data_IF_729842678424
#
_entry.id   IF_729842678424
#
_cell.length_a   1.000
_cell.length_b   1.000
_cell.length_c   1.000
_cell.angle_alpha   90.00
_cell.angle_beta   90.00
_cell.angle_gamma   90.00
#
_symmetry.space_group_name_H-M   'P 1'
#
loop_
_entity.id
_entity.type
_entity.pdbx_description
1 polymer ?
#
# COMPACT_ATOMS: atom_id res chain seq x y z
N UNK A 1 23.29 64.92 -40.42
CA UNK A 1 21.69 66.09 -40.48
C UNK A 1 21.20 65.13 -39.72
N UNK A 2 21.38 65.56 -38.31
CA UNK A 2 20.66 65.83 -37.38
C UNK A 2 19.03 65.20 -36.95
N UNK A 3 18.55 64.34 -35.91
CA UNK A 3 18.52 64.62 -34.34
C UNK A 3 16.91 65.48 -34.30
N UNK A 4 15.86 64.68 -33.19
CA UNK A 4 15.22 65.51 -32.09
C UNK A 4 13.97 65.55 -32.53
N UNK A 5 13.26 64.74 -31.67
CA UNK A 5 12.39 64.81 -30.71
C UNK A 5 11.47 66.34 -30.44
N UNK A 6 10.26 66.01 -29.69
CA UNK A 6 8.88 66.71 -28.64
C UNK A 6 8.00 66.25 -29.23
N UNK A 7 7.03 65.45 -28.27
CA UNK A 7 7.34 65.48 -27.03
C UNK A 7 6.51 66.75 -26.14
N UNK A 8 5.41 66.85 -25.97
CA UNK A 8 4.67 67.83 -24.21
C UNK A 8 4.17 68.82 -25.07
N UNK A 9 2.71 68.77 -24.43
CA UNK A 9 1.49 69.62 -23.69
C UNK A 9 0.53 68.70 -23.73
N UNK A 10 -0.63 68.19 -22.66
CA UNK A 10 -0.35 68.70 -21.23
C UNK A 10 -1.56 70.06 -21.01
N UNK A 11 -2.55 70.09 -20.27
CA UNK A 11 -3.37 69.69 -19.80
C UNK A 11 -4.43 70.35 -19.11
N UNK A 12 -5.12 70.14 -18.49
CA UNK A 12 -6.38 70.96 -17.46
C UNK A 12 -8.11 71.20 -18.24
N UNK A 13 -9.20 71.18 -17.96
CA UNK A 13 -9.11 71.44 -16.53
C UNK A 13 -10.52 70.86 -16.98
N UNK A 14 -10.77 69.78 -15.55
CA UNK A 14 -12.18 69.65 -14.81
C UNK A 14 -13.51 69.94 -15.84
N UNK A 15 -14.91 69.02 -15.82
CA UNK A 15 -16.05 69.46 -14.65
C UNK A 15 -16.45 67.77 -14.39
N UNK A 16 -16.50 68.25 -12.85
CA UNK A 16 -17.20 67.06 -12.76
C UNK A 16 -18.61 66.52 -13.17
N UNK A 17 -18.05 64.78 -13.35
CA UNK A 17 -19.36 63.64 -13.76
C UNK A 17 -19.26 62.50 -12.24
N UNK A 18 -20.30 63.50 -11.59
CA UNK A 18 -20.47 62.69 -10.01
C UNK A 18 -20.94 61.38 -10.34
N UNK A 19 -19.97 60.69 -9.02
CA UNK A 19 -20.23 58.52 -9.79
C UNK A 19 -22.60 58.90 -9.37
N UNK A 20 -22.54 57.97 -10.57
CA UNK A 20 -23.64 57.31 -10.26
C UNK A 20 -23.73 55.86 -11.25
N UNK A 21 -23.07 55.34 -10.48
CA UNK A 21 -23.20 53.58 -10.30
C UNK A 21 -24.32 53.66 -9.71
N UNK A 22 -25.77 52.99 -10.64
CA UNK A 22 -26.71 52.75 -10.24
C UNK A 22 -26.62 51.62 -9.17
N UNK A 23 -27.18 52.32 -7.40
CA UNK A 23 -26.94 51.28 -6.39
C UNK A 23 -28.19 50.35 -6.25
N UNK A 24 -28.60 49.86 -7.44
CA UNK A 24 -29.96 48.62 -7.67
C UNK A 24 -29.56 47.53 -7.69
N UNK A 25 -28.67 46.70 -6.99
CA UNK A 25 -29.17 45.65 -6.46
C UNK A 25 -28.97 45.92 -4.88
N UNK A 26 -30.11 45.93 -4.32
CA UNK A 26 -30.66 45.75 -2.96
C UNK A 26 -30.41 44.15 -2.53
N UNK A 27 -29.62 43.43 -2.73
CA UNK A 27 -29.16 42.00 -2.24
C UNK A 27 -29.85 42.41 -0.87
N UNK A 28 -30.99 41.63 -0.66
CA UNK A 28 -31.72 41.51 0.33
C UNK A 28 -30.80 41.10 2.08
N UNK A 29 -30.31 42.20 3.10
CA UNK A 29 -29.39 41.62 3.60
C UNK A 29 -29.56 40.03 4.16
N UNK A 30 -30.59 39.26 4.22
CA UNK A 30 -31.30 38.24 4.32
C UNK A 30 -30.94 37.70 3.33
N UNK A 31 -30.88 37.33 2.17
CA UNK A 31 -30.13 36.91 1.15
C UNK A 31 -28.88 36.87 1.14
N UNK A 32 -27.77 37.81 1.61
CA UNK A 32 -26.23 37.85 1.94
C UNK A 32 -25.65 37.28 2.72
N UNK A 33 -26.77 37.05 3.98
CA UNK A 33 -26.44 36.56 5.44
C UNK A 33 -26.60 35.08 5.23
N UNK A 34 -27.53 34.11 4.88
CA UNK A 34 -27.36 33.16 4.05
C UNK A 34 -26.71 32.65 2.91
N UNK A 35 -26.53 33.31 2.01
CA UNK A 35 -25.06 33.39 1.51
C UNK A 35 -23.74 32.89 2.30
N UNK A 36 -23.33 34.11 3.10
CA UNK A 36 -22.33 33.98 4.14
C UNK A 36 -22.39 32.38 4.85
N UNK A 37 -23.68 32.26 5.12
CA UNK A 37 -24.11 30.99 6.18
C UNK A 37 -23.55 29.55 5.18
N UNK A 38 -24.11 29.72 3.63
CA UNK A 38 -23.54 28.27 2.49
C UNK A 38 -22.36 28.40 2.37
N UNK A 39 -21.60 29.86 2.55
CA UNK A 39 -20.03 29.56 2.07
C UNK A 39 -19.12 28.97 3.54
N UNK A 40 -19.87 29.39 4.58
CA UNK A 40 -18.86 28.98 6.13
C UNK A 40 -19.08 27.09 5.82
N UNK A 41 -20.38 27.09 5.23
CA UNK A 41 -20.64 25.21 5.67
C UNK A 41 -19.67 24.56 4.11
N UNK A 42 -19.63 25.55 3.13
CA UNK A 42 -18.92 24.47 2.04
C UNK A 42 -17.48 24.79 2.49
N UNK A 43 -16.93 25.42 3.23
CA UNK A 43 -15.89 25.51 3.57
C UNK A 43 -15.57 24.55 5.08
N UNK A 44 -16.80 24.23 5.71
CA UNK A 44 -16.51 23.49 7.04
C UNK A 44 -16.09 22.05 6.70
N UNK A 45 -17.22 21.86 5.20
CA UNK A 45 -17.30 20.37 4.14
C UNK A 45 -16.31 20.11 3.48
N UNK A 46 -15.41 21.07 3.01
CA UNK A 46 -13.78 20.95 2.50
C UNK A 46 -13.33 20.25 3.71
N UNK A 47 -13.18 21.11 5.05
CA UNK A 47 -11.91 20.93 5.83
C UNK A 47 -12.63 19.21 6.67
N UNK A 48 -13.88 19.16 6.74
CA UNK A 48 -14.05 17.78 7.36
C UNK A 48 -13.61 17.18 6.60
N UNK A 49 -13.55 16.79 5.18
CA UNK A 49 -13.74 16.09 3.96
C UNK A 49 -12.17 15.68 3.90
N UNK A 50 -11.69 16.88 4.20
CA UNK A 50 -9.88 16.77 4.34
C UNK A 50 -9.22 15.72 5.79
N UNK A 51 -10.04 16.21 6.85
CA UNK A 51 -9.70 16.04 7.96
C UNK A 51 -10.20 14.14 8.06
N UNK A 52 -11.41 13.67 7.36
CA UNK A 52 -11.80 12.17 7.59
C UNK A 52 -10.88 11.92 6.44
N UNK A 53 -10.04 12.02 5.26
CA UNK A 53 -9.37 11.60 4.32
C UNK A 53 -7.79 11.39 5.60
N UNK A 54 -7.35 12.10 6.35
CA UNK A 54 -6.33 12.01 7.30
C UNK A 54 -6.72 10.81 8.08
N UNK A 55 -7.99 11.40 8.81
CA UNK A 55 -8.40 10.04 9.56
C UNK A 55 -8.15 8.43 8.86
N UNK A 56 -8.98 8.39 8.08
CA UNK A 56 -8.72 7.65 7.54
C UNK A 56 -7.64 6.65 6.63
N UNK A 57 -6.34 7.49 7.08
CA UNK A 57 -4.97 6.64 7.17
C UNK A 57 -4.49 6.01 8.29
N UNK A 58 -5.08 6.56 9.46
CA UNK A 58 -4.98 5.85 10.35
C UNK A 58 -6.15 5.08 11.10
N UNK A 59 -5.75 3.58 10.96
CA UNK A 59 -6.67 2.41 11.60
C UNK A 59 -6.21 1.95 12.72
N UNK A 60 -7.13 2.25 13.59
CA UNK A 60 -6.59 1.68 15.15
C UNK A 60 -6.47 -0.09 15.07
N UNK A 61 -7.68 -0.38 14.31
CA UNK A 61 -7.60 -1.98 14.30
C UNK A 61 -6.53 -2.46 13.14
N UNK A 62 -5.68 -2.40 12.39
CA UNK A 62 -4.22 -2.43 12.08
C UNK A 62 -3.42 -2.67 12.93
N UNK A 63 -3.38 -1.70 13.67
CA UNK A 63 -1.90 -1.20 14.51
C UNK A 63 -2.37 -2.50 16.14
N UNK A 64 -3.63 -2.70 16.13
CA UNK A 64 -3.79 -3.75 17.22
C UNK A 64 -3.20 -4.98 16.53
N UNK A 65 -4.03 -5.48 15.43
CA UNK A 65 -3.16 -6.83 14.97
C UNK A 65 -2.03 -6.73 14.37
N UNK A 66 -1.19 -5.66 14.16
CA UNK A 66 0.22 -5.74 13.96
C UNK A 66 0.80 -5.93 15.24
N UNK A 67 0.18 -5.27 16.43
CA UNK A 67 0.91 -6.02 18.23
C UNK A 67 0.49 -7.03 18.27
N UNK A 68 -0.90 -7.80 17.84
CA UNK A 68 -1.18 -9.19 18.63
C UNK A 68 0.06 -10.05 17.62
N UNK A 69 -0.02 -9.87 16.23
CA UNK A 69 0.60 -10.65 15.73
C UNK A 69 2.48 -10.48 15.95
N UNK A 70 2.97 -9.48 16.58
CA UNK A 70 3.85 -9.12 16.77
C UNK A 70 4.13 -9.91 18.20
N UNK A 71 3.01 -9.57 19.33
CA UNK A 71 2.96 -10.48 20.58
C UNK A 71 3.00 -12.22 20.18
N UNK A 72 2.48 -12.82 19.46
CA UNK A 72 2.42 -13.86 18.84
C UNK A 72 3.42 -14.34 18.38
N UNK A 73 4.54 -13.44 17.69
CA UNK A 73 5.85 -14.14 17.45
C UNK A 73 6.61 -14.32 18.49
N UNK A 74 6.79 -13.18 19.47
CA UNK A 74 7.68 -13.26 20.78
C UNK A 74 7.16 -14.50 21.67
N UNK A 75 5.64 -14.60 22.11
CA UNK A 75 5.11 -15.45 22.81
C UNK A 75 5.07 -17.07 21.99
N UNK A 76 6.69 -17.40 22.02
CA UNK A 76 7.01 -18.95 21.53
C UNK A 76 6.08 -19.77 20.94
N UNK A 77 5.74 -19.49 19.47
CA UNK A 77 5.10 -20.16 18.86
C UNK A 77 4.77 -22.00 19.20
N UNK A 78 3.66 -22.28 20.02
CA UNK A 78 3.54 -23.74 20.46
C UNK A 78 3.86 -24.66 19.22
N UNK A 79 4.11 -24.30 17.56
CA UNK A 79 4.09 -25.20 16.75
C UNK A 79 5.50 -24.78 15.73
N UNK A 80 6.07 -26.12 15.20
CA UNK A 80 6.96 -26.18 14.93
C UNK A 80 7.02 -25.29 13.32
N UNK A 81 8.05 -24.55 12.34
CA UNK A 81 7.56 -23.45 11.72
C UNK A 81 6.98 -24.29 10.20
N UNK A 82 6.66 -25.66 10.51
CA UNK A 82 6.11 -26.62 9.05
C UNK A 82 4.30 -26.59 9.64
N UNK A 83 4.04 -26.15 10.50
CA UNK A 83 3.00 -25.91 11.21
C UNK A 83 2.21 -24.63 11.48
N UNK A 84 0.50 -24.59 11.33
CA UNK A 84 -0.32 -23.35 11.53
C UNK A 84 -0.56 -23.78 12.45
N UNK A 85 -0.82 -22.76 13.25
CA UNK A 85 -1.22 -22.19 14.64
C UNK A 85 -2.88 -22.07 14.40
N UNK A 86 -4.13 -22.99 15.12
CA UNK A 86 -5.31 -23.02 14.88
C UNK A 86 -5.86 -21.65 15.77
N UNK A 87 -4.57 -21.26 16.84
CA UNK A 87 -5.35 -20.03 18.23
C UNK A 87 -6.21 -20.18 18.93
N UNK A 88 -6.38 -19.44 19.29
CA UNK A 88 -6.89 -19.34 20.60
C UNK A 88 -8.98 -20.25 20.83
N UNK A 89 -8.96 -20.73 21.74
CA UNK A 89 -8.76 -21.34 22.85
C UNK A 89 -7.99 -22.65 22.33
N UNK A 90 -8.25 -23.15 21.52
CA UNK A 90 -7.50 -24.74 21.10
C UNK A 90 -6.16 -24.24 20.32
N UNK A 91 -4.94 -24.46 21.29
CA UNK A 91 -3.63 -24.11 21.08
C UNK A 91 -3.10 -25.45 20.11
N UNK A 92 -4.06 -26.10 18.83
CA UNK A 92 -3.48 -26.54 18.08
C UNK A 92 -2.81 -26.82 17.16
N UNK A 93 -1.66 -27.66 16.98
CA UNK A 93 -1.47 -27.30 15.92
C UNK A 93 -1.09 -28.27 14.20
N UNK A 94 -1.17 -27.38 13.39
CA UNK A 94 -1.53 -28.96 11.91
C UNK A 94 -0.63 -28.59 10.82
N UNK A 95 -0.70 -29.37 10.27
CA UNK A 95 0.26 -28.91 9.26
C UNK A 95 0.20 -27.83 7.99
N UNK A 96 0.91 -26.56 7.59
CA UNK A 96 0.86 -25.87 6.89
C UNK A 96 -0.21 -26.21 5.35
N UNK A 97 0.11 -27.67 4.97
CA UNK A 97 -0.26 -28.31 3.78
C UNK A 97 -1.94 -28.16 4.07
N UNK A 98 -2.41 -28.10 4.96
CA UNK A 98 -3.46 -28.61 5.63
C UNK A 98 -4.38 -27.08 5.71
N UNK A 99 -3.94 -26.14 5.84
CA UNK A 99 -4.45 -24.72 5.47
C UNK A 99 -5.04 -24.32 3.92
N UNK A 100 -6.65 -23.85 4.40
CA UNK A 100 -7.00 -23.51 2.87
C UNK A 100 -7.21 -24.85 2.01
N UNK A 101 -7.22 -26.12 2.29
CA UNK A 101 -7.41 -26.86 1.46
C UNK A 101 -8.85 -27.24 1.08
N UNK A 102 -9.77 -27.17 2.11
CA UNK A 102 -11.12 -27.03 1.71
C UNK A 102 -11.74 -28.07 2.87
N UNK A 103 -10.77 -28.65 3.67
CA UNK A 103 -11.28 -29.61 4.92
C UNK A 103 -11.06 -29.00 6.39
N UNK A 104 -11.48 -28.46 7.49
CA UNK A 104 -11.54 -28.04 8.51
C UNK A 104 -10.92 -29.23 9.21
N UNK A 105 -9.79 -28.91 9.41
CA UNK A 105 -8.84 -29.22 10.17
C UNK A 105 -8.68 -29.12 12.04
N UNK A 106 -8.80 -27.77 12.02
CA UNK A 106 -8.67 -26.95 13.16
C UNK A 106 -10.11 -27.29 13.66
N UNK A 107 -10.29 -27.47 15.09
CA UNK A 107 -11.51 -27.96 16.14
C UNK A 107 -12.40 -26.81 15.75
N UNK A 108 -11.85 -25.12 15.70
CA UNK A 108 -12.11 -24.23 15.93
C UNK A 108 -13.05 -23.78 14.19
N UNK A 109 -12.03 -24.31 13.05
CA UNK A 109 -12.54 -24.25 11.32
C UNK A 109 -11.15 -23.16 10.91
N UNK A 110 -10.41 -22.79 11.64
CA UNK A 110 -10.06 -21.18 11.64
C UNK A 110 -9.40 -21.32 10.53
N UNK A 111 -8.28 -22.72 10.08
CA UNK A 111 -7.88 -23.02 8.56
C UNK A 111 -8.51 -23.05 7.44
N UNK A 112 -9.97 -22.75 7.33
CA UNK A 112 -10.88 -22.81 6.72
C UNK A 112 -11.42 -21.20 7.05
N UNK A 113 -10.84 -20.47 7.35
CA UNK A 113 -12.10 -19.27 7.38
C UNK A 113 -11.54 -17.91 6.48
N UNK A 114 -12.13 -17.38 6.25
CA UNK A 114 -12.10 -16.33 5.25
C UNK A 114 -11.02 -15.23 5.47
N UNK A 115 -10.65 -14.87 6.13
CA UNK A 115 -9.78 -13.91 6.93
C UNK A 115 -8.32 -14.70 6.86
N UNK A 116 -8.07 -16.27 6.59
CA UNK A 116 -6.84 -17.01 6.45
C UNK A 116 -6.68 -17.01 5.32
N UNK A 117 -7.59 -17.38 4.82
CA UNK A 117 -7.61 -18.15 3.17
C UNK A 117 -7.85 -16.99 2.50
N UNK A 118 -7.61 -14.98 2.77
CA UNK A 118 -7.92 -14.11 2.05
C UNK A 118 -6.56 -14.12 1.12
N UNK A 119 -7.31 -13.53 0.01
CA UNK A 119 -6.32 -13.24 -1.26
C UNK A 119 -6.13 -11.54 -1.54
N UNK A 120 -6.37 -10.97 -0.78
CA UNK A 120 -6.59 -9.81 -1.33
C UNK A 120 -5.38 -8.83 -1.11
N UNK A 121 -4.40 -8.94 -0.41
CA UNK A 121 -2.87 -8.18 -0.77
C UNK A 121 -2.52 -8.77 -2.33
N UNK A 122 -2.85 -10.46 -2.18
CA UNK A 122 -2.27 -10.49 -3.87
C UNK A 122 -3.10 -10.65 -4.83
N UNK A 123 -4.31 -9.61 -5.01
CA UNK A 123 -4.70 -9.91 -5.68
C UNK A 123 -3.94 -9.52 -6.91
N UNK A 124 -4.61 -9.76 -8.40
CA UNK A 124 -4.26 -9.20 -9.73
C UNK A 124 -4.25 -7.58 -10.22
N UNK A 125 -3.04 -7.10 -10.08
CA UNK A 125 -3.23 -5.69 -10.25
C UNK A 125 -2.79 -4.62 -9.61
N UNK A 126 -2.60 -5.30 -7.92
CA UNK A 126 -1.91 -4.52 -6.93
C UNK A 126 -0.99 -4.71 -6.91
N UNK A 127 -0.06 -3.41 -6.09
CA UNK A 127 1.17 -3.00 -6.62
C UNK A 127 1.79 -2.46 -4.81
N UNK A 128 2.85 -2.52 -5.08
CA UNK A 128 3.79 -2.33 -3.25
C UNK A 128 4.89 -1.52 -3.85
N UNK A 129 5.46 -1.22 -3.07
CA UNK A 129 7.00 -0.30 -2.77
C UNK A 129 7.59 -1.10 -1.67
N UNK A 130 8.81 -1.68 -2.65
CA UNK A 130 9.42 -2.67 -1.80
C UNK A 130 10.53 -2.16 -1.35
N UNK A 131 10.96 -1.61 -0.29
CA UNK A 131 12.41 -1.06 0.66
C UNK A 131 12.99 -2.30 0.41
N UNK A 132 13.99 -2.12 -0.35
CA UNK A 132 15.28 -3.17 -0.33
C UNK A 132 17.01 -2.52 0.33
N UNK A 133 17.64 -3.53 1.42
CA UNK A 133 18.60 -3.26 1.54
C UNK A 133 19.65 -4.73 1.91
N UNK A 134 20.78 -4.58 1.10
CA UNK A 134 22.06 -5.31 1.04
C UNK A 134 22.48 -5.49 1.91
N UNK A 135 22.80 -6.20 2.87
CA UNK A 135 23.86 -6.61 3.97
C UNK A 135 24.73 -7.51 3.52
N UNK A 136 24.44 -8.16 2.64
CA UNK A 136 26.22 -9.22 2.16
C UNK A 136 25.86 -10.00 0.84
N UNK A 137 26.49 -10.59 0.17
CA UNK A 137 26.68 -11.16 -0.98
C UNK A 137 26.97 -10.65 -2.09
N UNK A 138 25.97 -9.08 -2.03
CA UNK A 138 26.07 -8.55 -3.27
C UNK A 138 26.34 -6.54 -2.84
N UNK A 139 26.77 -5.81 -3.51
CA UNK A 139 26.87 -4.66 -3.40
C UNK A 139 26.18 -3.52 -3.73
N UNK A 140 24.64 -4.22 -3.64
CA UNK A 140 23.85 -3.13 -4.06
C UNK A 140 23.42 -1.84 -3.37
N UNK A 141 23.19 -0.94 -3.89
CA UNK A 141 22.83 0.34 -3.35
C UNK A 141 21.07 -0.20 -2.64
N UNK A 142 20.90 0.67 -1.38
CA UNK A 142 19.42 0.61 -1.06
C UNK A 142 18.94 1.10 -1.95
N UNK A 143 17.40 0.81 -2.11
CA UNK A 143 16.31 1.08 -3.48
C UNK A 143 15.45 0.77 -2.97
N UNK A 144 14.38 1.71 -3.56
CA UNK A 144 12.66 1.26 -3.42
C UNK A 144 12.44 0.70 -4.87
N UNK A 145 11.43 -0.47 -5.00
CA UNK A 145 11.48 -0.64 -6.14
C UNK A 145 9.65 -0.94 -6.16
N UNK A 146 9.27 -1.25 -7.15
CA UNK A 146 8.01 -1.07 -7.50
C UNK A 146 7.49 -2.75 -8.31
N UNK A 147 6.57 -2.95 -6.92
CA UNK A 147 6.35 -4.42 -7.23
C UNK A 147 5.06 -4.67 -7.60
N UNK A 148 4.28 -5.40 -8.85
CA UNK A 148 3.09 -5.48 -9.38
C UNK A 148 2.72 -6.65 -9.59
N UNK A 149 1.45 -7.01 -8.69
CA UNK A 149 1.03 -8.68 -9.27
C UNK A 149 1.02 -8.95 -10.37
N UNK A 150 1.14 -9.86 -11.03
CA UNK A 150 0.67 -10.09 -12.28
C UNK A 150 -0.18 -11.15 -12.56
N UNK A 151 0.00 -12.20 -11.82
CA UNK A 151 -0.95 -13.10 -11.92
C UNK A 151 -1.12 -14.04 -10.12
N UNK A 152 -2.27 -14.14 -10.02
CA UNK A 152 -2.57 -14.93 -8.62
C UNK A 152 -3.36 -16.29 -8.39
N UNK A 153 -2.82 -17.87 -8.63
CA UNK A 153 -3.97 -18.57 -8.92
C UNK A 153 -3.37 -19.91 -7.57
N UNK A 154 -4.66 -19.99 -7.45
CA UNK A 154 -4.82 -21.24 -6.44
C UNK A 154 -4.63 -22.57 -6.76
N UNK A 155 -4.12 -23.60 -6.72
CA UNK A 155 -3.65 -24.90 -6.84
C UNK A 155 -4.50 -25.33 -7.22
N UNK A 156 -5.56 -26.18 -8.28
CA UNK A 156 -6.67 -26.83 -8.32
C UNK A 156 -6.77 -28.18 -6.77
N UNK A 157 -5.88 -28.54 -6.50
CA UNK A 157 -5.81 -29.84 -6.01
C UNK A 157 -4.69 -29.93 -4.61
N UNK A 158 -4.15 -28.47 -4.64
CA UNK A 158 -3.22 -28.00 -3.27
C UNK A 158 -3.84 -26.57 -2.63
N UNK A 159 -4.90 -26.72 -1.71
CA UNK A 159 -5.64 -24.86 -2.09
C UNK A 159 -4.63 -24.57 -0.75
N UNK A 160 -3.94 -25.00 0.29
CA UNK A 160 -2.64 -24.87 0.61
C UNK A 160 -1.49 -23.71 0.16
N UNK A 161 -1.75 -23.82 -0.82
CA UNK A 161 -0.41 -22.71 -2.08
C UNK A 161 -1.09 -22.33 -3.02
N UNK A 162 -0.75 -21.26 -3.45
CA UNK A 162 -0.99 -20.74 -4.67
C UNK A 162 0.13 -19.78 -5.64
N UNK A 163 0.12 -19.68 -6.51
CA UNK A 163 1.21 -19.40 -7.72
C UNK A 163 0.99 -18.20 -7.71
N UNK A 164 1.96 -17.58 -7.74
CA UNK A 164 2.14 -15.94 -7.88
C UNK A 164 3.04 -15.59 -8.56
N UNK A 165 3.00 -14.59 -9.68
CA UNK A 165 3.97 -13.91 -10.72
C UNK A 165 3.78 -12.74 -10.21
N UNK A 166 5.15 -12.10 -10.01
CA UNK A 166 5.21 -10.62 -10.11
C UNK A 166 5.71 -9.78 -10.65
N UNK A 167 5.89 -8.25 -11.09
CA UNK A 167 6.37 -7.62 -12.08
C UNK A 167 7.29 -6.54 -11.49
N UNK A 168 8.61 -6.82 -11.30
CA UNK A 168 9.20 -5.69 -10.04
C UNK A 168 10.19 -4.56 -11.19
N UNK A 169 9.90 -3.45 -10.90
CA UNK A 169 10.55 -2.40 -11.53
C UNK A 169 11.15 -1.40 -10.58
N UNK A 170 11.82 -0.47 -11.05
CA UNK A 170 12.76 0.57 -10.29
C UNK A 170 11.59 1.73 -10.14
N UNK A 171 10.44 2.02 -10.96
CA UNK A 171 9.68 2.95 -11.02
C UNK A 171 8.41 2.21 -11.56
N UNK A 172 6.94 2.84 -11.51
CA UNK A 172 5.39 2.75 -12.04
C UNK A 172 5.74 2.16 -13.30
N UNK A 173 6.36 3.16 -14.05
CA UNK A 173 6.02 3.76 -16.13
C UNK A 173 7.40 3.12 -16.51
N UNK A 174 8.23 2.37 -16.12
CA UNK A 174 9.50 1.69 -15.93
C UNK A 174 8.66 0.85 -17.30
N UNK A 175 9.73 0.97 -18.69
CA UNK A 175 9.29 -0.03 -19.63
C UNK A 175 9.56 -1.66 -19.31
N UNK A 176 10.54 -1.56 -18.46
CA UNK A 176 11.71 -2.57 -17.99
C UNK A 176 11.22 -3.42 -17.35
N UNK A 177 10.16 -4.42 -17.07
CA UNK A 177 10.25 -5.37 -15.76
C UNK A 177 11.00 -6.42 -16.23
N UNK A 178 11.07 -6.70 -14.27
CA UNK A 178 12.06 -8.51 -14.08
C UNK A 178 10.89 -8.85 -13.67
N UNK A 179 10.37 -10.26 -14.45
CA UNK A 179 9.83 -11.03 -13.65
C UNK A 179 9.83 -11.69 -12.90
N UNK A 180 9.23 -12.13 -11.25
CA UNK A 180 9.68 -13.04 -11.04
C UNK A 180 8.31 -14.15 -10.57
N UNK A 181 8.93 -15.14 -10.39
CA UNK A 181 7.39 -16.26 -10.28
C UNK A 181 7.77 -16.98 -8.98
N UNK A 182 6.17 -17.40 -7.88
CA UNK A 182 6.96 -18.14 -6.43
C UNK A 182 5.57 -18.66 -6.22
N UNK A 183 5.11 -18.73 -5.27
CA UNK A 183 4.16 -19.43 -4.24
C UNK A 183 4.06 -18.34 -3.29
N UNK A 184 2.95 -18.99 -2.35
CA UNK A 184 2.49 -18.40 -1.34
C UNK A 184 1.90 -19.18 -1.09
N UNK A 185 1.99 -19.40 0.64
CA UNK A 185 1.67 -20.22 1.68
C UNK A 185 0.71 -20.14 2.41
N UNK A 186 -0.68 -20.21 2.75
CA UNK A 186 -0.92 -19.78 3.21
C UNK A 186 -1.12 -19.86 5.19
N UNK A 187 -0.58 -21.47 5.10
CA UNK A 187 -0.04 -21.56 6.82
C UNK A 187 0.75 -21.39 7.18
N UNK A 188 1.41 -20.30 6.75
CA UNK A 188 2.93 -19.63 6.96
C UNK A 188 2.83 -17.95 6.98
N UNK A 189 1.75 -17.73 5.87
CA UNK A 189 1.58 -16.34 5.42
C UNK A 189 2.48 -15.87 4.27
N UNK A 190 3.66 -16.91 3.64
CA UNK A 190 4.98 -16.35 3.11
C UNK A 190 4.96 -16.59 1.91
N UNK A 191 5.13 -15.68 1.26
CA UNK A 191 5.21 -15.56 0.12
C UNK A 191 7.14 -15.67 -0.56
N UNK A 192 7.25 -17.09 -1.28
CA UNK A 192 8.41 -17.00 -1.86
C UNK A 192 8.85 -16.72 -3.16
N UNK A 193 9.52 -16.18 -3.88
CA UNK A 193 10.06 -15.67 -5.35
C UNK A 193 10.86 -15.87 -5.53
N UNK A 194 11.12 -16.36 -6.80
CA UNK A 194 11.56 -16.79 -7.82
C UNK A 194 12.48 -15.86 -8.81
N UNK A 195 13.57 -15.20 -9.37
CA UNK A 195 13.73 -14.59 -10.68
C UNK A 195 15.19 -15.91 -11.79
N UNK A 196 14.21 -15.38 -13.10
CA UNK A 196 15.17 -15.78 -14.04
C UNK A 196 16.15 -14.87 -14.70
N UNK A 197 16.13 -13.85 -13.47
CA UNK A 197 17.19 -12.32 -14.47
C UNK A 197 18.47 -13.48 -14.21
N UNK A 198 19.69 -13.59 -14.86
CA UNK A 198 21.27 -14.16 -14.67
C UNK A 198 21.81 -13.34 -12.89
N UNK A 199 21.54 -12.32 -12.98
CA UNK A 199 22.13 -11.45 -11.57
C UNK A 199 21.96 -12.15 -10.53
N UNK A 200 20.38 -12.42 -10.69
CA UNK A 200 19.36 -12.87 -9.24
C UNK A 200 19.41 -14.16 -8.93
N UNK A 201 19.62 -15.10 -10.02
CA UNK A 201 19.05 -16.01 -10.67
C UNK A 201 19.34 -17.18 -9.42
N UNK A 202 20.06 -16.77 -8.25
CA UNK A 202 20.93 -17.45 -7.13
C UNK A 202 20.37 -17.46 -5.70
N UNK A 203 19.44 -16.25 -5.93
CA UNK A 203 18.70 -15.67 -5.01
C UNK A 203 16.87 -16.10 -5.01
N UNK A 204 16.87 -16.05 -3.94
CA UNK A 204 14.81 -16.18 -3.55
C UNK A 204 14.92 -14.86 -2.40
N UNK A 205 13.71 -14.24 -2.79
CA UNK A 205 12.89 -13.20 -2.00
C UNK A 205 11.92 -13.90 -1.47
N UNK A 206 11.86 -13.85 0.24
CA UNK A 206 11.01 -14.23 0.82
C UNK A 206 10.25 -13.42 1.74
N UNK A 207 9.19 -13.14 1.99
CA UNK A 207 7.62 -12.25 2.24
C UNK A 207 7.19 -12.34 3.60
N UNK A 208 7.56 -12.64 4.55
CA UNK A 208 6.40 -13.13 5.90
C UNK A 208 5.23 -11.59 6.27
N UNK A 209 3.81 -12.21 5.44
CA UNK A 209 2.97 -11.06 6.03
C UNK A 209 2.40 -10.87 7.22
N UNK A 210 2.62 -9.93 7.62
CA UNK A 210 2.49 -9.28 9.08
C UNK A 210 0.91 -8.98 8.90
N UNK A 211 0.28 -8.69 7.49
CA UNK A 211 -0.95 -8.21 7.59
C UNK A 211 -1.46 -8.50 5.80
N UNK A 212 -2.44 -9.38 5.71
CA UNK A 212 -2.85 -10.23 4.50
C UNK A 212 -3.91 -9.51 3.96
N UNK A 213 -4.46 -8.46 4.53
CA UNK A 213 -5.12 -7.55 3.53
C UNK A 213 -4.78 -6.51 3.16
N UNK A 214 -3.72 -5.78 3.91
CA UNK A 214 -3.27 -4.35 3.31
C UNK A 214 -2.33 -4.48 2.55
N UNK A 215 -1.40 -6.06 2.79
CA UNK A 215 -0.62 -6.33 1.85
C UNK A 215 1.03 -5.56 2.70
N UNK A 216 1.13 -5.54 4.12
CA UNK A 216 2.46 -5.14 4.58
C UNK A 216 2.74 -6.42 4.91
N UNK A 217 4.39 -6.73 4.69
CA UNK A 217 5.06 -7.89 4.80
C UNK A 217 7.03 -7.41 4.94
N UNK A 218 7.24 -8.41 5.64
CA UNK A 218 8.62 -8.52 5.80
C UNK A 218 9.28 -9.21 5.06
N UNK A 219 10.40 -8.76 4.55
CA UNK A 219 10.73 -9.70 3.15
C UNK A 219 12.77 -9.47 4.13
N UNK A 220 13.06 -11.46 3.21
CA UNK A 220 14.61 -11.68 3.46
C UNK A 220 14.95 -11.99 2.23
N UNK A 221 15.89 -11.55 1.85
CA UNK A 221 17.05 -11.66 0.48
C UNK A 221 17.91 -12.71 0.98
N UNK A 222 17.63 -14.29 0.32
CA UNK A 222 18.75 -15.25 0.83
C UNK A 222 18.75 -15.73 -0.58
N UNK A 223 20.51 -16.56 -0.82
CA UNK A 223 20.62 -17.43 -1.72
C UNK A 223 19.86 -18.36 -1.81
N UNK A 224 20.00 -19.52 -2.78
CA UNK A 224 19.38 -20.99 -2.52
C UNK A 224 19.81 -21.96 -1.67
N UNK A 225 21.53 -21.51 -1.11
CA UNK A 225 21.82 -22.32 -0.11
C UNK A 225 21.57 -21.69 1.50
N UNK A 226 20.45 -21.06 1.36
CA UNK A 226 19.91 -20.29 2.80
C UNK A 226 20.64 -19.14 3.58
N UNK A 227 21.72 -18.61 2.84
CA UNK A 227 22.54 -17.45 3.49
C UNK A 227 21.59 -16.80 3.53
N UNK A 228 21.30 -15.79 4.16
CA UNK A 228 21.11 -13.97 3.73
C UNK A 228 21.72 -12.85 3.83
N UNK A 229 21.59 -12.57 2.74
CA UNK A 229 22.38 -11.29 1.91
C UNK A 229 21.30 -9.99 2.34
N UNK A 230 20.17 -9.63 3.06
CA UNK A 230 19.71 -8.60 2.62
C UNK A 230 18.13 -8.52 3.11
N UNK A 231 17.47 -7.63 3.64
CA UNK A 231 16.16 -7.12 3.90
C UNK A 231 15.36 -6.18 3.61
N UNK A 232 14.18 -6.49 3.42
CA UNK A 232 13.22 -5.60 2.65
C UNK A 232 12.08 -5.19 3.32
N UNK A 233 11.47 -4.68 3.07
CA UNK A 233 9.80 -4.50 3.31
C UNK A 233 9.18 -4.27 2.54
N UNK A 234 7.97 -4.63 2.25
CA UNK A 234 6.94 -4.43 1.62
C UNK A 234 5.28 -3.74 1.59
N UNK A 235 5.76 -2.61 1.27
CA UNK A 235 4.22 -2.23 1.76
C UNK A 235 3.13 -1.71 0.65
N UNK A 236 2.17 -1.38 0.63
CA UNK A 236 0.74 -0.96 -0.28
C UNK A 236 1.36 0.29 -1.10
N UNK A 237 1.10 0.61 -1.92
CA UNK A 237 1.41 1.50 -3.13
C UNK A 237 0.47 2.35 -3.00
N UNK A 238 0.47 3.59 -2.48
CA UNK A 238 -0.89 4.77 -2.35
C UNK A 238 -0.91 5.40 -3.53
#
# INVERSE_FOLDING_TARGET
>A
MWKVLGLSLLFVVAHGGLLDVDREKLMNPRLLVNAARIYRLDKALEQVKEDLKEAAKFHPEDCLTEVENRVEDLEEGHCPYTEFQCGYPFRQCIYDLKVCDGVKDCINGRDEDEDTCSMQALAVGNAFDLHVTWTACENFPDQILYVRVKEFTNFKIIGSRARVSVDISKTPEARKHSEFNGYYNFGTSELTLYTKYEKLKNYKFICDFVNTERGKADCYIETLSGVECGFATLTDHH
#
